data_IF_924738860594
#
_entry.id   IF_924738860594
#
_cell.length_a   1.000
_cell.length_b   1.000
_cell.length_c   1.000
_cell.angle_alpha   90.00
_cell.angle_beta   90.00
_cell.angle_gamma   90.00
#
_symmetry.space_group_name_H-M   'P 1'
#
loop_
_entity.id
_entity.type
_entity.pdbx_description
1 polymer ?
#
# COMPACT_ATOMS: atom_id res chain seq x y z
N UNK A 1 31.11 36.25 -35.50
CA UNK A 1 31.66 35.98 -34.41
C UNK A 1 30.34 36.99 -33.45
N UNK A 2 28.92 35.95 -33.74
CA UNK A 2 27.77 36.24 -32.84
C UNK A 2 28.14 35.64 -31.41
N UNK A 3 27.85 36.19 -30.66
CA UNK A 3 27.75 35.81 -28.83
C UNK A 3 26.15 35.36 -28.41
N UNK A 4 26.16 34.08 -28.60
CA UNK A 4 25.64 33.60 -28.07
C UNK A 4 25.48 33.62 -26.50
N UNK A 5 24.92 34.30 -25.56
CA UNK A 5 24.58 34.27 -23.63
C UNK A 5 23.32 33.16 -23.76
N UNK A 6 23.82 32.20 -22.73
CA UNK A 6 22.40 31.41 -22.81
C UNK A 6 22.17 31.89 -21.50
N UNK A 7 21.11 32.41 -21.71
CA UNK A 7 20.21 33.29 -20.65
C UNK A 7 19.63 31.85 -19.77
N UNK A 8 19.99 31.76 -18.53
CA UNK A 8 19.59 30.68 -17.56
C UNK A 8 18.31 31.21 -17.00
N UNK A 9 16.81 30.69 -17.23
CA UNK A 9 15.78 31.07 -16.85
C UNK A 9 15.79 30.91 -14.91
N UNK A 10 16.29 32.03 -14.98
CA UNK A 10 16.10 32.29 -12.94
C UNK A 10 14.37 31.72 -12.67
N UNK A 11 13.81 30.98 -13.30
CA UNK A 11 12.07 30.51 -12.70
C UNK A 11 12.09 29.50 -11.43
N UNK A 12 13.24 29.50 -10.66
CA UNK A 12 13.29 28.91 -9.63
C UNK A 12 13.35 29.83 -8.64
N UNK A 13 12.11 29.89 -8.29
CA UNK A 13 11.35 30.27 -6.84
C UNK A 13 10.27 29.48 -6.39
N UNK A 14 10.23 28.97 -4.94
CA UNK A 14 9.46 28.45 -4.01
C UNK A 14 8.10 28.55 -4.24
N UNK A 15 7.33 27.36 -4.64
CA UNK A 15 5.57 27.49 -4.48
C UNK A 15 5.60 28.94 -3.45
N UNK A 16 5.38 30.02 -3.96
CA UNK A 16 5.10 30.77 -2.94
C UNK A 16 4.02 31.06 -2.41
N UNK A 17 4.51 31.33 -0.87
CA UNK A 17 3.76 30.21 0.41
C UNK A 17 2.41 30.82 0.35
N UNK A 18 1.99 32.33 -0.38
CA UNK A 18 0.21 32.30 -1.02
C UNK A 18 -0.78 31.34 -1.82
N UNK A 19 0.42 30.45 -2.26
CA UNK A 19 0.24 29.35 -3.51
C UNK A 19 -0.06 28.16 -2.31
N UNK A 20 0.58 27.69 -1.14
CA UNK A 20 -0.22 26.88 -0.44
C UNK A 20 -0.97 27.11 0.74
N UNK A 21 -1.08 28.39 1.01
CA UNK A 21 -2.06 29.19 2.21
C UNK A 21 -3.63 28.92 1.23
N UNK A 22 -3.65 29.31 0.01
CA UNK A 22 -4.30 29.07 -1.20
C UNK A 22 -5.22 27.31 -1.51
N UNK A 23 -4.50 26.81 -1.45
CA UNK A 23 -4.82 24.87 -1.49
C UNK A 23 -4.92 24.93 -0.03
N UNK A 24 -4.50 24.84 1.00
CA UNK A 24 -4.89 25.11 2.45
C UNK A 24 -6.19 25.59 2.72
N UNK A 25 -6.57 27.01 2.51
CA UNK A 25 -7.54 27.39 2.28
C UNK A 25 -8.69 26.83 1.48
N UNK A 26 -8.82 25.85 0.27
CA UNK A 26 -9.74 25.61 -0.48
C UNK A 26 -9.93 24.00 0.28
N UNK A 27 -8.68 23.45 0.99
CA UNK A 27 -8.77 21.82 1.67
C UNK A 27 -10.03 22.76 2.69
N UNK A 28 -9.51 23.44 3.30
CA UNK A 28 -10.27 24.18 4.70
C UNK A 28 -11.71 24.61 4.22
N UNK A 29 -11.80 25.05 3.22
CA UNK A 29 -12.94 25.48 2.41
C UNK A 29 -13.83 23.83 2.02
N UNK A 30 -13.40 23.45 1.59
CA UNK A 30 -14.06 21.65 1.26
C UNK A 30 -14.24 21.48 2.70
N UNK A 31 -13.61 20.88 3.72
CA UNK A 31 -13.65 20.26 4.96
C UNK A 31 -15.03 21.09 5.79
N UNK A 32 -14.75 22.50 5.73
CA UNK A 32 -15.87 23.39 6.30
C UNK A 32 -17.50 23.29 5.67
N UNK A 33 -17.21 23.06 3.81
CA UNK A 33 -18.50 23.20 3.30
C UNK A 33 -19.30 21.38 3.71
N UNK A 34 -18.59 20.60 3.98
CA UNK A 34 -18.61 19.33 4.65
C UNK A 34 -19.41 19.20 5.56
N UNK A 35 -19.20 20.32 6.53
CA UNK A 35 -18.90 20.43 8.26
C UNK A 35 -20.53 21.12 8.04
N UNK A 36 -20.57 22.44 7.31
CA UNK A 36 -21.73 23.55 7.35
C UNK A 36 -22.95 22.51 6.76
N UNK A 37 -22.81 21.81 5.62
CA UNK A 37 -24.40 21.22 5.64
C UNK A 37 -24.72 20.60 6.78
N UNK A 38 -24.61 20.64 7.47
CA UNK A 38 -25.43 19.74 9.30
C UNK A 38 -25.95 21.00 10.20
N UNK A 39 -27.46 20.90 10.07
CA UNK A 39 -27.93 22.24 11.37
C UNK A 39 -27.04 21.31 12.89
N UNK A 40 -26.93 22.01 14.07
CA UNK A 40 -26.28 21.63 14.99
C UNK A 40 -27.02 20.71 16.20
N UNK A 41 -28.53 21.04 15.46
CA UNK A 41 -29.71 20.39 15.83
C UNK A 41 -30.15 19.18 17.13
N UNK A 42 -29.19 18.23 16.08
CA UNK A 42 -29.48 16.90 16.31
C UNK A 42 -27.74 15.67 16.47
N UNK A 43 -27.00 16.28 16.92
CA UNK A 43 -25.92 16.02 17.10
C UNK A 43 -25.23 14.37 17.57
N UNK A 44 -26.35 14.01 19.04
CA UNK A 44 -26.76 13.08 19.11
C UNK A 44 -26.90 12.33 18.73
N UNK A 45 -28.40 12.07 17.90
CA UNK A 45 -28.93 11.09 16.84
C UNK A 45 -28.05 10.70 16.08
N UNK A 46 -27.37 11.32 15.42
CA UNK A 46 -26.46 11.83 14.53
C UNK A 46 -25.26 10.75 14.69
N UNK A 47 -24.45 11.39 15.74
CA UNK A 47 -23.17 10.67 16.41
C UNK A 47 -23.71 8.87 16.88
N UNK A 48 -24.86 8.54 17.03
CA UNK A 48 -25.37 7.60 17.30
C UNK A 48 -25.76 6.35 15.90
N UNK A 49 -26.33 7.23 15.20
CA UNK A 49 -26.74 6.51 13.75
C UNK A 49 -25.13 6.80 13.07
N UNK A 50 -24.10 6.82 13.20
CA UNK A 50 -22.67 7.11 12.48
C UNK A 50 -21.55 6.33 13.15
N UNK A 51 -22.43 6.05 14.26
CA UNK A 51 -21.42 4.74 15.48
C UNK A 51 -21.96 4.07 15.16
N UNK A 52 -23.09 3.43 14.62
CA UNK A 52 -23.70 2.52 14.28
C UNK A 52 -23.63 2.18 13.08
N UNK A 53 -23.58 3.28 12.23
CA UNK A 53 -22.98 3.05 10.58
C UNK A 53 -21.25 2.55 10.43
N UNK A 54 -20.92 3.11 11.64
CA UNK A 54 -19.34 3.02 11.63
C UNK A 54 -19.22 1.44 12.08
N UNK A 55 -19.37 0.73 13.11
CA UNK A 55 -19.79 -0.25 13.59
C UNK A 55 -20.12 -1.48 13.08
N UNK A 56 -21.15 -1.36 12.19
CA UNK A 56 -21.74 -2.18 11.14
C UNK A 56 -21.18 -2.18 9.76
N UNK A 57 -20.44 -0.95 9.23
CA UNK A 57 -19.43 -1.22 8.49
C UNK A 57 -18.08 -1.46 8.65
N UNK A 58 -17.41 -1.57 9.67
CA UNK A 58 -16.28 -2.12 10.59
C UNK A 58 -16.24 -3.68 10.85
N UNK A 59 -18.08 -3.90 11.34
CA UNK A 59 -17.90 -5.80 11.61
C UNK A 59 -18.11 -6.23 10.35
N UNK A 60 -18.91 -6.07 9.06
CA UNK A 60 -18.66 -6.86 8.28
C UNK A 60 -17.25 -6.74 7.47
N UNK A 61 -16.58 -5.63 7.48
CA UNK A 61 -15.26 -5.48 6.89
C UNK A 61 -14.29 -6.23 7.82
N UNK A 62 -14.32 -6.42 8.82
CA UNK A 62 -13.27 -7.34 9.47
C UNK A 62 -13.71 -8.93 9.07
N UNK A 63 -15.19 -9.12 9.87
CA UNK A 63 -15.46 -10.46 9.23
C UNK A 63 -15.57 -10.76 8.02
N UNK A 64 -15.50 -9.88 6.67
CA UNK A 64 -14.96 -10.33 5.28
C UNK A 64 -13.76 -10.89 5.40
N UNK A 65 -12.68 -9.41 5.65
CA UNK A 65 -11.00 -10.42 5.95
C UNK A 65 -10.85 -10.88 6.17
N UNK A 66 -11.45 -11.56 7.24
CA UNK A 66 -11.33 -12.79 8.49
C UNK A 66 -11.55 -13.76 7.65
N UNK A 67 -12.74 -14.13 6.93
CA UNK A 67 -13.39 -15.14 5.84
C UNK A 67 -12.47 -15.52 4.88
N UNK A 68 -11.81 -14.31 4.39
CA UNK A 68 -10.93 -14.34 3.43
C UNK A 68 -9.81 -14.83 3.56
N UNK A 69 -9.40 -14.99 4.47
CA UNK A 69 -8.07 -15.57 4.99
C UNK A 69 -8.08 -16.96 5.53
N UNK A 70 -8.96 -16.92 6.09
CA UNK A 70 -9.44 -18.60 6.93
C UNK A 70 -9.46 -19.63 5.62
N UNK A 71 -10.68 -19.05 4.59
CA UNK A 71 -11.07 -19.61 3.00
C UNK A 71 -9.61 -19.96 2.79
N UNK A 72 -8.75 -18.73 2.39
CA UNK A 72 -7.43 -19.33 1.62
C UNK A 72 -6.48 -20.01 2.30
N UNK A 73 -6.54 -20.35 3.71
CA UNK A 73 -5.79 -21.25 4.21
C UNK A 73 -6.14 -22.59 4.18
N UNK A 74 -7.50 -22.94 4.18
CA UNK A 74 -7.94 -24.09 3.23
C UNK A 74 -7.85 -24.69 2.44
N UNK A 75 -8.15 -23.69 1.48
CA UNK A 75 -7.69 -23.93 -0.20
C UNK A 75 -6.61 -24.13 0.03
N UNK A 76 -5.38 -23.52 0.36
CA UNK A 76 -4.02 -23.77 -0.27
C UNK A 76 -3.69 -25.17 0.87
N UNK A 77 -3.91 -25.39 2.20
CA UNK A 77 -3.65 -26.65 2.83
C UNK A 77 -4.42 -27.81 1.89
N UNK A 78 -5.73 -27.60 1.31
CA UNK A 78 -6.34 -28.40 0.51
C UNK A 78 -5.31 -28.68 -0.77
N UNK A 79 -5.11 -28.09 -1.52
CA UNK A 79 -4.53 -27.65 -3.01
C UNK A 79 -2.77 -28.76 -2.34
N UNK A 80 -2.34 -27.82 -1.30
CA UNK A 80 -0.76 -28.74 -0.84
C UNK A 80 -1.09 -30.16 -0.78
N UNK A 81 -2.06 -30.50 -0.15
CA UNK A 81 -2.43 -32.01 0.29
C UNK A 81 -2.73 -33.01 -0.88
N UNK A 82 -3.32 -32.33 -1.86
CA UNK A 82 -3.36 -32.88 -3.56
C UNK A 82 -2.10 -33.52 -3.91
N UNK A 83 -1.05 -31.91 -3.85
CA UNK A 83 -0.09 -32.53 -4.87
C UNK A 83 0.89 -33.21 -4.19
N UNK A 84 0.80 -33.66 -2.32
CA UNK A 84 1.34 -34.49 -1.91
C UNK A 84 0.99 -35.97 -2.17
N UNK A 85 -0.20 -35.76 -2.34
CA UNK A 85 -1.23 -37.33 -2.50
C UNK A 85 -1.26 -37.91 -1.27
N UNK A 86 -1.72 -36.76 -0.33
CA UNK A 86 -1.94 -37.08 0.78
C UNK A 86 -1.37 -38.11 1.47
N UNK A 87 0.51 -38.32 1.13
CA UNK A 87 1.65 -38.70 2.45
C UNK A 87 1.67 -37.80 3.87
N UNK A 88 1.23 -36.17 3.50
CA UNK A 88 1.49 -36.08 4.88
C UNK A 88 0.05 -35.48 4.99
N UNK A 89 -0.54 -35.74 6.87
CA UNK A 89 -1.83 -35.40 6.96
C UNK A 89 -1.89 -34.11 6.98
N UNK A 90 -3.90 -34.33 6.59
CA UNK A 90 -4.13 -32.68 5.90
C UNK A 90 -3.94 -31.63 7.06
N UNK A 91 -3.97 -31.91 8.65
CA UNK A 91 -3.38 -30.65 9.83
C UNK A 91 -2.81 -30.32 9.52
N UNK A 92 -1.30 -30.80 9.13
CA UNK A 92 -0.09 -30.58 9.21
C UNK A 92 0.10 -29.32 7.46
N UNK A 93 -0.18 -30.17 5.98
CA UNK A 93 -0.79 -29.29 5.14
C UNK A 93 -1.51 -28.04 5.63
N UNK A 94 -2.47 -28.25 6.23
CA UNK A 94 -3.51 -26.93 6.38
C UNK A 94 -2.72 -25.54 7.81
N UNK A 95 -1.80 -26.35 8.55
CA UNK A 95 -1.57 -25.73 9.65
C UNK A 95 -0.10 -24.65 8.84
N UNK A 96 0.84 -25.21 7.92
CA UNK A 96 1.99 -24.63 7.34
C UNK A 96 1.42 -24.03 6.32
N UNK A 97 -0.24 -24.06 5.81
CA UNK A 97 -0.94 -22.70 5.24
C UNK A 97 -1.37 -21.75 5.89
N UNK A 98 -1.55 -22.39 6.62
CA UNK A 98 -2.16 -21.05 7.97
C UNK A 98 -0.98 -20.02 8.24
N UNK A 99 0.41 -20.89 7.98
CA UNK A 99 1.60 -19.97 8.54
C UNK A 99 2.19 -19.42 7.40
N UNK A 100 1.73 -19.61 6.42
CA UNK A 100 1.96 -18.89 5.36
C UNK A 100 1.16 -17.61 5.04
N UNK A 101 -0.33 -17.95 5.06
CA UNK A 101 -1.04 -16.87 5.01
C UNK A 101 -1.09 -15.55 5.80
N UNK A 102 -1.13 -15.94 7.04
CA UNK A 102 -0.76 -15.46 8.26
C UNK A 102 0.19 -14.68 8.59
N UNK A 103 1.65 -15.46 8.15
CA UNK A 103 2.51 -14.87 8.38
C UNK A 103 4.04 -15.06 9.57
N UNK A 104 3.48 -16.03 10.41
CA UNK A 104 3.68 -16.45 11.60
C UNK A 104 4.89 -17.15 11.65
N UNK A 105 5.49 -17.65 10.67
CA UNK A 105 6.93 -18.84 10.63
C UNK A 105 6.93 -20.37 11.17
N UNK A 106 5.67 -20.43 11.88
CA UNK A 106 5.67 -21.59 12.92
C UNK A 106 5.68 -23.00 11.99
N UNK A 107 6.24 -23.97 11.81
CA UNK A 107 6.14 -25.83 10.81
C UNK A 107 6.46 -26.42 12.03
N UNK A 108 5.61 -27.40 11.95
CA UNK A 108 4.66 -28.51 12.42
C UNK A 108 5.69 -29.33 11.25
N UNK A 109 5.80 -29.29 10.06
CA UNK A 109 6.65 -30.19 8.73
C UNK A 109 7.15 -29.49 8.23
N UNK A 110 8.60 -29.95 7.74
CA UNK A 110 9.43 -28.66 7.28
C UNK A 110 9.38 -28.39 6.31
N UNK A 111 9.49 -27.30 5.78
CA UNK A 111 9.25 -26.69 4.27
C UNK A 111 10.04 -27.24 3.17
N UNK A 112 11.08 -27.59 3.83
CA UNK A 112 12.36 -28.59 2.65
C UNK A 112 11.50 -29.64 2.53
N UNK A 113 10.66 -30.63 2.92
CA UNK A 113 10.97 -31.63 2.73
C UNK A 113 9.28 -31.48 1.91
N UNK A 114 8.48 -30.43 2.08
CA UNK A 114 7.42 -30.79 0.58
C UNK A 114 7.83 -30.66 -0.97
N UNK A 115 7.14 -30.86 -1.54
CA UNK A 115 7.51 -31.17 -3.15
C UNK A 115 7.58 -29.82 -3.66
N UNK A 116 8.92 -29.76 -4.68
CA UNK A 116 8.60 -28.49 -5.82
C UNK A 116 7.39 -27.62 -5.67
N UNK A 117 6.30 -28.70 -5.93
CA UNK A 117 4.77 -27.89 -6.64
C UNK A 117 4.17 -27.13 -5.54
N UNK A 118 4.39 -28.04 -4.15
CA UNK A 118 3.95 -27.12 -2.81
C UNK A 118 4.89 -26.38 -2.26
N UNK A 119 5.86 -26.39 -1.99
CA UNK A 119 6.74 -24.79 -2.08
C UNK A 119 6.40 -24.15 -2.90
N UNK A 120 6.10 -23.87 -3.84
CA UNK A 120 5.75 -22.47 -4.81
C UNK A 120 3.92 -22.55 -4.84
N UNK A 121 3.64 -23.42 -4.53
CA UNK A 121 1.99 -22.84 -3.97
C UNK A 121 2.22 -22.27 -2.81
N UNK A 122 2.66 -22.60 -1.50
CA UNK A 122 2.93 -22.12 -0.28
C UNK A 122 3.31 -20.70 -0.74
N UNK A 123 4.49 -20.46 -1.35
CA UNK A 123 5.46 -19.30 -1.79
C UNK A 123 4.43 -18.19 -2.30
N UNK A 124 3.54 -18.87 -3.32
CA UNK A 124 2.46 -17.50 -4.00
C UNK A 124 1.38 -17.56 -2.85
N UNK A 125 0.64 -18.16 -1.93
CA UNK A 125 0.19 -17.94 -1.01
C UNK A 125 0.28 -16.80 0.17
N UNK A 126 1.89 -17.05 0.52
CA UNK A 126 2.42 -16.20 1.17
C UNK A 126 2.70 -14.61 0.19
N UNK A 127 2.80 -14.77 -1.19
CA UNK A 127 2.97 -12.92 -1.70
C UNK A 127 1.12 -12.58 -1.45
N UNK A 128 0.34 -13.60 -1.76
CA UNK A 128 -1.44 -12.46 -2.00
C UNK A 128 -1.14 -12.58 -0.84
N UNK A 129 -1.20 -12.71 0.79
CA UNK A 129 -1.48 -12.43 1.89
C UNK A 129 -0.48 -11.69 2.68
N UNK A 130 0.78 -11.45 2.12
CA UNK A 130 1.74 -10.11 2.71
C UNK A 130 0.75 -8.94 3.09
N UNK A 131 0.99 -8.27 4.61
CA UNK A 131 0.11 -7.25 4.68
C UNK A 131 0.49 -5.89 3.60
N UNK A 132 1.36 -6.03 2.31
CA UNK A 132 0.85 -4.99 0.96
C UNK A 132 -0.21 -5.45 0.63
N UNK A 133 0.01 -6.38 0.05
CA UNK A 133 -1.39 -6.80 -0.90
C UNK A 133 -2.89 -7.04 -0.42
N UNK A 134 -2.36 -7.59 1.19
CA UNK A 134 -3.66 -7.62 1.86
C UNK A 134 -4.81 -6.28 1.93
N UNK A 135 -3.45 -5.18 1.79
CA UNK A 135 -4.76 -4.27 2.52
C UNK A 135 -5.38 -3.27 0.49
N UNK A 136 -5.30 -3.91 -0.15
CA UNK A 136 -5.30 -3.50 -2.05
C UNK A 136 -6.95 -3.61 -1.74
N UNK A 137 -7.64 -4.77 -1.15
CA UNK A 137 -9.16 -5.04 -1.34
C UNK A 137 -9.48 -3.71 -1.02
N UNK A 138 -9.28 -3.07 0.64
CA UNK A 138 -9.75 -1.98 1.26
C UNK A 138 -9.50 -0.61 0.30
N UNK A 139 -8.90 -0.42 -0.61
CA UNK A 139 -8.67 0.46 -1.25
C UNK A 139 -9.51 0.54 -2.58
N UNK A 140 -9.83 -0.42 -3.11
CA UNK A 140 -10.97 -1.00 -3.97
C UNK A 140 -12.43 -0.74 -3.35
N UNK A 141 -12.48 -1.38 -1.88
CA UNK A 141 -13.25 -0.68 -1.38
C UNK A 141 -14.15 0.61 -1.38
N UNK A 142 -12.48 1.38 -1.14
CA UNK A 142 -12.94 2.94 -0.38
C UNK A 142 -13.14 3.45 -2.10
N UNK A 143 -12.45 3.23 -3.18
CA UNK A 143 -12.95 3.78 -4.32
C UNK A 143 -14.09 3.52 -4.89
N UNK A 144 -14.91 2.40 -5.10
CA UNK A 144 -16.00 2.04 -5.21
C UNK A 144 -17.43 3.09 -4.17
N UNK A 145 -16.79 2.87 -3.14
CA UNK A 145 -17.64 4.02 -2.35
C UNK A 145 -18.06 5.71 -2.70
N UNK A 146 -16.90 5.82 -2.96
CA UNK A 146 -16.46 7.55 -3.49
C UNK A 146 -17.11 7.47 -4.91
N UNK A 147 -17.36 6.30 -6.07
CA UNK A 147 -17.75 6.55 -6.82
C UNK A 147 -19.77 6.50 -6.65
N UNK A 148 -19.67 4.95 -5.91
CA UNK A 148 -21.44 5.23 -5.54
C UNK A 148 -22.04 6.73 -4.79
N UNK A 149 -20.93 7.34 -3.92
CA UNK A 149 -21.66 8.49 -3.62
C UNK A 149 -21.77 9.72 -4.37
N UNK A 150 -20.95 9.51 -5.62
CA UNK A 150 -20.82 10.68 -6.84
C UNK A 150 -22.62 10.48 -7.09
N UNK A 151 -22.43 9.24 -7.86
CA UNK A 151 -24.01 8.61 -8.64
C UNK A 151 -24.65 9.54 -7.71
N UNK A 152 -24.95 9.41 -6.33
CA UNK A 152 -26.32 9.63 -5.33
C UNK A 152 -26.39 11.34 -5.24
N UNK A 153 -25.01 11.77 -5.70
CA UNK A 153 -24.95 13.13 -5.46
C UNK A 153 -25.63 13.81 -6.79
N UNK A 154 -25.22 13.46 -8.03
CA UNK A 154 -25.40 13.41 -9.39
C UNK A 154 -27.24 13.28 -9.60
N UNK A 155 -27.72 12.25 -9.04
CA UNK A 155 -28.52 11.58 -9.43
C UNK A 155 -30.05 13.22 -8.30
N UNK A 156 -29.49 13.41 -7.28
CA UNK A 156 -29.96 14.29 -6.61
C UNK A 156 -30.31 15.67 -6.98
N UNK A 157 -29.09 16.24 -7.33
CA UNK A 157 -28.92 16.90 -8.70
C UNK A 157 -29.93 17.56 -10.04
N UNK A 158 -29.92 16.33 -10.61
CA UNK A 158 -30.37 16.20 -11.64
C UNK A 158 -32.10 16.36 -10.80
N UNK A 159 -32.43 15.64 -9.97
CA UNK A 159 -33.76 15.66 -9.73
C UNK A 159 -34.30 17.37 -8.81
N UNK A 160 -33.48 18.00 -8.18
CA UNK A 160 -33.39 19.45 -8.24
C UNK A 160 -33.70 20.29 -8.87
N UNK A 161 -33.02 20.39 -10.00
CA UNK A 161 -33.02 21.22 -11.42
C UNK A 161 -34.08 20.46 -12.01
N UNK A 162 -35.04 19.66 -12.20
CA UNK A 162 -36.12 19.60 -12.72
C UNK A 162 -37.21 20.15 -11.85
N UNK A 163 -37.22 20.73 -10.82
CA UNK A 163 -38.06 21.07 -9.17
C UNK A 163 -37.62 22.64 -9.73
N UNK A 164 -36.31 22.77 -9.48
CA UNK A 164 -36.17 24.44 -9.41
C UNK A 164 -35.66 25.13 -10.71
N UNK A 165 -37.01 25.33 -11.53
CA UNK A 165 -36.77 26.19 -12.53
C UNK A 165 -37.40 27.51 -12.29
N UNK A 166 -36.93 27.93 -11.25
CA UNK A 166 -36.52 29.29 -10.21
C UNK A 166 -35.84 30.04 -11.47
N UNK A 167 -35.68 31.19 -11.84
CA UNK A 167 -34.26 31.72 -12.40
C UNK A 167 -33.63 32.52 -11.38
N UNK A 168 -34.40 32.25 -9.81
CA UNK A 168 -33.48 33.61 -8.98
C UNK A 168 -31.93 33.09 -8.45
N UNK A 169 -31.97 31.68 -8.46
CA UNK A 169 -30.68 31.08 -7.58
C UNK A 169 -29.60 31.34 -8.48
N UNK A 170 -30.05 31.16 -10.03
CA UNK A 170 -28.71 30.95 -10.42
C UNK A 170 -27.96 31.94 -10.57
N UNK A 171 -29.04 33.56 -10.53
CA UNK A 171 -28.70 34.72 -10.90
C UNK A 171 -27.38 35.65 -9.56
N UNK A 172 -28.24 35.05 -8.36
CA UNK A 172 -27.10 35.48 -7.43
C UNK A 172 -26.10 34.52 -7.07
N UNK A 173 -25.27 32.85 -7.59
CA UNK A 173 -24.64 32.73 -7.22
C UNK A 173 -23.83 32.95 -8.82
N UNK A 174 -24.14 33.25 -9.87
CA UNK A 174 -23.20 34.38 -11.44
C UNK A 174 -22.89 35.54 -10.68
N UNK A 175 -23.45 36.34 -10.04
CA UNK A 175 -22.83 37.93 -9.66
C UNK A 175 -21.91 37.67 -8.79
N UNK A 176 -21.70 36.65 -7.85
CA UNK A 176 -20.64 36.18 -6.48
C UNK A 176 -19.12 35.94 -6.73
N UNK A 177 -19.33 35.18 -8.42
CA UNK A 177 -18.10 34.28 -8.98
C UNK A 177 -17.72 35.65 -9.74
N UNK A 178 -17.84 36.89 -9.86
CA UNK A 178 -17.39 37.39 -10.49
C UNK A 178 -15.25 37.91 -10.49
N UNK A 179 -14.74 37.00 -9.66
CA UNK A 179 -13.44 37.45 -9.82
C UNK A 179 -12.57 36.20 -10.81
N UNK A 180 -13.22 36.26 -12.53
CA UNK A 180 -12.56 35.69 -13.25
C UNK A 180 -11.32 35.04 -13.53
N UNK A 181 -10.03 35.21 -12.56
CA UNK A 181 -8.72 34.84 -12.35
C UNK A 181 -8.83 33.70 -11.49
N UNK A 182 -9.79 33.87 -10.56
CA UNK A 182 -9.83 32.97 -9.35
C UNK A 182 -10.85 31.59 -9.66
N UNK A 183 -11.89 31.87 -10.44
CA UNK A 183 -12.77 31.08 -11.73
C UNK A 183 -11.77 30.35 -12.76
N UNK A 184 -11.16 31.42 -13.02
CA UNK A 184 -10.52 30.47 -14.38
C UNK A 184 -9.02 29.29 -13.02
N UNK A 185 -8.73 29.41 -12.64
CA UNK A 185 -7.84 28.86 -11.57
C UNK A 185 -8.44 27.36 -11.18
N UNK A 186 -9.93 27.80 -10.22
CA UNK A 186 -10.37 26.68 -9.69
C UNK A 186 -11.34 25.91 -10.94
N UNK A 187 -11.40 26.01 -12.40
CA UNK A 187 -11.82 25.14 -13.12
C UNK A 187 -10.99 24.57 -13.77
N UNK A 188 -9.62 25.02 -13.42
CA UNK A 188 -8.15 24.66 -13.84
C UNK A 188 -7.72 23.48 -12.87
N UNK A 189 -8.51 23.96 -11.63
CA UNK A 189 -7.97 22.40 -10.17
C UNK A 189 -9.06 21.26 -10.82
N UNK A 190 -8.22 20.41 -10.73
CA UNK A 190 -8.99 18.90 -10.66
C UNK A 190 -10.79 18.58 -10.13
N UNK A 191 -11.53 18.83 -10.23
CA UNK A 191 -12.32 18.14 -9.05
C UNK A 191 -12.17 17.63 -8.13
N UNK A 192 -12.13 17.52 -6.68
CA UNK A 192 -12.26 17.24 -5.49
C UNK A 192 -12.44 15.48 -5.68
N UNK A 193 -13.35 15.39 -6.41
CA UNK A 193 -13.82 13.65 -6.26
C UNK A 193 -13.30 13.04 -7.16
N UNK A 194 -12.32 13.10 -8.50
CA UNK A 194 -11.78 12.98 -9.27
C UNK A 194 -10.11 12.96 -8.64
N UNK A 195 -10.42 14.08 -7.83
CA UNK A 195 -8.64 13.69 -6.88
C UNK A 195 -8.71 12.71 -6.24
N UNK A 196 -9.79 12.30 -5.21
CA UNK A 196 -9.82 11.00 -4.43
C UNK A 196 -9.17 9.99 -5.14
N UNK A 197 -10.01 9.56 -6.31
CA UNK A 197 -10.28 8.46 -7.04
C UNK A 197 -8.73 8.03 -7.44
N UNK A 198 -7.98 9.49 -8.48
CA UNK A 198 -6.65 8.97 -9.23
C UNK A 198 -5.70 9.06 -7.81
N UNK A 199 -6.21 9.52 -6.60
CA UNK A 199 -4.78 9.43 -5.45
C UNK A 199 -5.01 7.63 -5.24
N UNK A 200 -5.80 7.05 -4.82
CA UNK A 200 -5.87 6.14 -4.70
C UNK A 200 -5.43 5.04 -5.57
N UNK A 201 -5.89 5.49 -7.10
CA UNK A 201 -4.64 4.36 -7.86
C UNK A 201 -3.62 4.66 -7.77
N UNK A 202 -3.03 5.90 -7.69
CA UNK A 202 -1.61 5.89 -8.13
C UNK A 202 -0.77 5.68 -6.48
N UNK A 203 -1.97 5.71 -5.56
CA UNK A 203 -1.52 4.63 -4.39
C UNK A 203 -1.35 3.67 -4.62
N UNK A 204 -2.01 2.56 -5.15
CA UNK A 204 -2.00 1.30 -5.69
C UNK A 204 -0.93 1.00 -6.18
N UNK A 205 -0.89 1.80 -7.18
CA UNK A 205 0.33 1.63 -8.47
C UNK A 205 1.88 1.41 -7.82
N UNK A 206 1.81 2.64 -6.68
CA UNK A 206 3.26 3.07 -6.25
C UNK A 206 3.41 1.67 -4.96
N UNK A 207 2.44 1.08 -4.33
CA UNK A 207 2.57 -0.12 -3.52
C UNK A 207 2.98 -0.83 -4.30
N UNK A 208 2.38 -1.99 -5.28
CA UNK A 208 2.32 -2.28 -5.71
C UNK A 208 3.74 -2.15 -7.13
N UNK A 209 4.62 -1.27 -7.60
CA UNK A 209 5.62 -1.31 -8.23
C UNK A 209 6.43 -1.07 -6.98
N UNK A 210 6.68 -0.37 -5.65
CA UNK A 210 7.23 -1.12 -4.56
C UNK A 210 7.68 -2.46 -4.25
N UNK A 211 6.93 -3.12 -4.05
CA UNK A 211 6.74 -4.46 -3.79
C UNK A 211 7.55 -5.26 -5.07
N UNK A 212 7.29 -4.79 -5.60
CA UNK A 212 7.60 -5.49 -6.98
C UNK A 212 9.13 -5.45 -7.02
N UNK A 213 9.55 -4.06 -7.20
CA UNK A 213 11.24 -3.38 -7.29
C UNK A 213 11.93 -4.12 -6.08
N UNK A 214 11.04 -4.10 -4.80
CA UNK A 214 11.90 -4.79 -3.87
C UNK A 214 12.39 -5.87 -3.61
N UNK A 215 11.46 -6.75 -4.33
CA UNK A 215 11.04 -8.41 -4.46
C UNK A 215 11.96 -8.51 -5.69
N UNK A 216 12.50 -7.87 -6.70
CA UNK A 216 13.19 -8.08 -7.57
C UNK A 216 14.45 -8.05 -7.44
N UNK A 217 14.76 -6.81 -6.64
CA UNK A 217 16.23 -5.91 -6.43
C UNK A 217 17.10 -7.39 -5.55
N UNK A 218 16.49 -7.77 -4.54
CA UNK A 218 16.66 -8.65 -3.58
C UNK A 218 17.04 -10.00 -4.13
N UNK A 219 15.75 -10.48 -4.60
CA UNK A 219 15.84 -11.76 -5.74
C UNK A 219 17.15 -11.86 -6.54
N UNK A 220 17.67 -10.81 -7.37
CA UNK A 220 18.77 -10.40 -8.07
C UNK A 220 19.74 -10.74 -7.11
N UNK A 221 20.25 -9.70 -5.72
CA UNK A 221 20.99 -9.57 -5.23
C UNK A 221 21.61 -10.62 -4.63
N UNK A 222 20.58 -11.64 -3.91
CA UNK A 222 20.57 -12.96 -3.02
C UNK A 222 21.12 -13.89 -4.12
N UNK A 223 20.31 -13.82 -5.30
CA UNK A 223 20.70 -15.03 -6.45
C UNK A 223 22.09 -15.12 -6.78
N UNK A 224 22.54 -13.99 -7.28
CA UNK A 224 23.76 -13.73 -7.63
C UNK A 224 24.78 -13.61 -6.99
N UNK A 225 24.47 -13.38 -5.39
CA UNK A 225 25.67 -13.40 -4.26
C UNK A 225 25.79 -15.13 -4.14
N UNK A 226 24.68 -16.06 -3.76
CA UNK A 226 25.06 -16.95 -3.66
C UNK A 226 25.37 -17.86 -4.86
N UNK A 227 25.16 -17.64 -5.89
CA UNK A 227 25.74 -18.48 -7.34
C UNK A 227 27.17 -18.17 -7.53
N UNK A 228 28.06 -17.04 -6.98
CA UNK A 228 29.32 -16.98 -6.91
C UNK A 228 30.32 -16.80 -5.96
N UNK A 229 29.85 -17.21 -5.12
CA UNK A 229 30.16 -16.94 -3.62
C UNK A 229 30.37 -18.62 -2.94
N UNK A 230 29.21 -19.16 -3.24
CA UNK A 230 28.75 -20.77 -2.62
C UNK A 230 28.64 -22.13 -3.72
N UNK A 231 29.59 -22.82 -3.45
CA UNK A 231 30.27 -24.07 -3.65
C UNK A 231 28.55 -24.80 -3.85
N UNK A 232 28.54 -25.59 -4.81
CA UNK A 232 27.38 -26.16 -4.80
C UNK A 232 27.09 -27.39 -3.54
N UNK A 233 27.80 -27.82 -2.73
CA UNK A 233 28.19 -28.63 -2.01
C UNK A 233 27.63 -27.46 -0.61
N UNK A 234 28.10 -26.67 -0.35
CA UNK A 234 27.58 -25.76 0.60
C UNK A 234 25.90 -25.77 0.78
N UNK A 235 25.56 -25.46 -0.34
CA UNK A 235 23.62 -25.48 -0.63
C UNK A 235 23.23 -26.33 -0.55
N UNK A 236 23.79 -27.86 -0.19
CA UNK A 236 22.86 -29.27 -0.45
C UNK A 236 22.42 -29.43 0.79
N UNK A 237 20.83 -30.12 0.65
CA UNK A 237 20.07 -30.99 1.27
C UNK A 237 19.66 -32.22 0.91
N UNK A 238 19.85 -33.15 1.99
CA UNK A 238 19.09 -33.96 1.87
C UNK A 238 20.04 -35.38 0.14
N UNK A 239 21.11 -34.94 0.31
CA UNK A 239 21.79 -35.39 -1.02
C UNK A 239 21.81 -34.19 -2.45
N UNK A 240 20.58 -33.42 -2.60
CA UNK A 240 20.25 -32.63 -3.48
C UNK A 240 21.10 -31.09 -3.53
N UNK A 241 21.25 -30.51 -4.80
CA UNK A 241 22.07 -29.07 -4.62
C UNK A 241 20.83 -28.19 -4.40
N UNK A 242 20.90 -27.47 -3.80
CA UNK A 242 19.51 -26.25 -4.24
C UNK A 242 19.76 -25.57 -5.10
N UNK A 243 19.17 -25.17 -6.10
CA UNK A 243 19.55 -23.78 -6.85
C UNK A 243 19.34 -22.68 -6.32
N UNK A 244 20.92 -21.72 -6.65
CA UNK A 244 21.06 -20.59 -6.11
C UNK A 244 19.43 -19.37 -6.32
N UNK A 245 19.12 -19.24 -7.24
CA UNK A 245 18.59 -18.45 -7.66
C UNK A 245 16.26 -18.85 -6.93
N UNK A 246 16.46 -20.10 -6.90
CA UNK A 246 15.33 -20.97 -6.12
C UNK A 246 15.33 -20.79 -5.12
N UNK A 247 16.81 -20.57 -3.81
CA UNK A 247 16.87 -20.14 -2.85
C UNK A 247 16.88 -19.01 -2.83
N UNK A 248 16.83 -18.23 -3.16
CA UNK A 248 17.21 -17.09 -3.04
C UNK A 248 15.34 -16.25 -3.27
N UNK A 249 14.89 -16.97 -4.16
CA UNK A 249 12.96 -16.22 -4.45
C UNK A 249 12.80 -16.91 -3.07
N UNK A 250 13.15 -18.04 -2.72
CA UNK A 250 12.61 -18.12 -0.83
C UNK A 250 12.69 -17.65 -0.08
N UNK A 251 13.90 -17.33 0.03
CA UNK A 251 14.49 -15.71 1.18
C UNK A 251 14.17 -14.76 0.92
N UNK A 252 13.91 -14.31 -0.19
CA UNK A 252 13.33 -13.35 -0.74
C UNK A 252 11.81 -12.91 -0.31
N UNK A 253 10.95 -13.74 -0.70
CA UNK A 253 9.57 -13.96 -0.20
C UNK A 253 9.22 -14.20 1.01
N UNK A 254 10.06 -14.74 1.66
CA UNK A 254 9.83 -15.61 3.29
C UNK A 254 10.01 -14.42 4.16
N UNK A 255 11.55 -13.61 3.79
CA UNK A 255 12.26 -12.68 4.23
C UNK A 255 11.19 -11.18 4.57
N UNK A 256 10.57 -11.01 3.23
CA UNK A 256 10.01 -9.88 3.39
C UNK A 256 8.30 -9.81 3.71
N UNK A 257 7.97 -10.84 3.61
CA UNK A 257 6.98 -11.19 4.29
C UNK A 257 6.31 -11.69 5.78
N UNK A 258 8.03 -11.63 6.30
CA UNK A 258 8.21 -11.97 7.68
C UNK A 258 7.69 -13.67 7.90
N UNK A 259 7.46 -14.73 7.19
CA UNK A 259 7.06 -15.83 6.81
C UNK A 259 8.38 -16.93 7.63
N UNK A 260 9.66 -16.38 7.60
CA UNK A 260 10.29 -17.25 7.94
C UNK A 260 10.93 -18.79 7.21
N UNK A 261 9.93 -18.72 6.57
CA UNK A 261 9.94 -20.29 6.06
C UNK A 261 11.55 -20.49 4.96
N UNK A 262 12.42 -21.55 5.13
CA UNK A 262 13.30 -21.64 4.58
C UNK A 262 13.76 -22.58 3.91
N UNK A 263 14.55 -22.84 2.42
CA UNK A 263 14.64 -23.95 1.62
C UNK A 263 15.64 -25.07 2.57
N UNK A 264 16.19 -24.86 3.64
CA UNK A 264 16.90 -25.43 4.28
C UNK A 264 16.19 -26.40 5.57
N UNK A 265 16.17 -27.54 6.33
CA UNK A 265 16.03 -27.50 7.39
C UNK A 265 16.63 -27.18 8.70
N UNK A 266 17.79 -26.72 8.33
CA UNK A 266 18.47 -25.74 9.22
C UNK A 266 18.19 -24.74 9.20
N UNK A 267 17.04 -23.77 8.54
CA UNK A 267 16.99 -22.65 8.40
C UNK A 267 17.79 -21.80 7.77
N UNK A 268 17.83 -20.61 8.34
CA UNK A 268 18.92 -19.43 7.59
C UNK A 268 20.49 -19.35 8.19
N UNK A 269 20.13 -20.55 8.96
CA UNK A 269 22.31 -20.51 10.31
C UNK A 269 22.88 -21.10 8.86
N UNK A 270 22.37 -21.96 8.06
CA UNK A 270 23.58 -21.72 7.13
C UNK A 270 24.95 -20.48 7.22
N UNK A 271 23.71 -19.31 7.10
CA UNK A 271 24.64 -18.34 6.72
C UNK A 271 25.06 -16.96 8.15
N UNK A 272 24.88 -17.80 9.03
CA UNK A 272 25.81 -17.46 10.20
C UNK A 272 27.08 -16.61 10.53
N UNK A 273 27.82 -17.26 9.09
CA UNK A 273 29.04 -16.35 9.55
C UNK A 273 28.99 -15.73 7.95
N UNK A 274 28.24 -15.70 7.23
CA UNK A 274 28.54 -14.85 6.20
C UNK A 274 27.61 -13.10 6.62
N UNK A 275 28.67 -12.54 6.92
CA UNK A 275 28.07 -10.85 6.80
C UNK A 275 27.69 -10.64 6.06
N UNK A 276 27.69 -10.54 4.43
CA UNK A 276 26.89 -9.89 3.64
C UNK A 276 25.00 -10.53 3.49
N UNK A 277 25.31 -11.65 3.24
CA UNK A 277 24.12 -12.22 3.53
C UNK A 277 23.06 -11.75 4.94
N UNK A 278 23.88 -11.82 6.04
CA UNK A 278 22.87 -11.48 7.27
C UNK A 278 22.59 -10.15 6.82
N UNK A 279 23.45 -8.88 6.32
CA UNK A 279 22.70 -7.54 6.17
C UNK A 279 21.83 -8.09 5.00
N UNK A 280 22.02 -8.30 4.14
CA UNK A 280 20.77 -8.38 3.07
C UNK A 280 19.56 -8.65 3.27
N UNK A 281 19.76 -9.98 4.25
CA UNK A 281 18.10 -10.44 4.66
C UNK A 281 17.75 -10.02 5.75
N UNK A 282 18.51 -8.77 6.93
CA UNK A 282 18.53 -7.90 7.94
C UNK A 282 17.72 -6.80 6.94
N UNK A 283 18.17 -6.36 5.83
CA UNK A 283 17.15 -5.19 5.08
C UNK A 283 16.11 -5.82 4.43
N UNK A 284 16.20 -7.16 4.05
CA UNK A 284 14.90 -7.41 3.32
C UNK A 284 13.72 -7.70 4.08
N UNK A 285 13.94 -8.31 5.71
CA UNK A 285 13.05 -8.17 6.74
C UNK A 285 12.89 -6.96 7.21
N UNK A 286 13.36 -5.96 7.26
CA UNK A 286 13.27 -4.28 7.61
C UNK A 286 12.57 -3.93 6.74
N UNK A 287 12.66 -3.87 5.49
CA UNK A 287 11.79 -3.51 4.29
C UNK A 287 10.34 -4.16 4.39
N UNK A 288 10.30 -5.18 4.52
CA UNK A 288 8.81 -5.66 4.36
C UNK A 288 7.67 -5.29 5.38
N UNK A 289 8.02 -4.89 6.71
CA UNK A 289 6.98 -4.75 7.71
C UNK A 289 7.26 -3.21 8.28
N UNK A 290 8.44 -3.33 9.09
CA UNK A 290 8.85 -2.26 9.64
C UNK A 290 9.18 -0.95 9.09
N UNK A 291 10.00 -0.61 8.14
CA UNK A 291 10.28 0.34 7.15
C UNK A 291 9.42 -0.05 6.18
N UNK A 292 8.55 -0.46 5.98
CA UNK A 292 7.54 -0.42 4.64
C UNK A 292 6.68 0.84 4.32
N UNK A 293 5.90 1.34 5.71
CA UNK A 293 5.50 2.57 5.84
C UNK A 293 6.45 3.96 5.13
N UNK A 294 7.60 3.50 5.76
CA UNK A 294 9.17 4.73 5.50
C UNK A 294 9.35 4.86 4.16
N UNK A 295 9.67 3.84 3.95
CA UNK A 295 10.36 3.17 2.33
C UNK A 295 8.76 3.67 1.37
N UNK A 296 7.53 3.60 1.26
CA UNK A 296 6.57 3.97 0.77
C UNK A 296 6.49 5.75 0.67
N UNK A 297 6.19 6.16 1.88
CA UNK A 297 6.52 7.50 1.95
C UNK A 297 8.08 8.15 1.42
N UNK A 298 8.98 7.58 1.45
CA UNK A 298 10.03 8.31 1.14
C UNK A 298 9.83 8.05 -1.06
N UNK A 299 9.53 6.94 -1.63
CA UNK A 299 9.11 6.93 -2.47
C UNK A 299 7.97 7.65 -3.21
N UNK A 300 7.01 8.27 -2.14
CA UNK A 300 5.61 9.23 -2.53
C UNK A 300 6.28 10.75 -3.35
N UNK A 301 7.52 10.83 -1.89
CA UNK A 301 8.20 12.03 -1.80
C UNK A 301 9.16 12.03 -3.14
N UNK A 302 9.95 11.50 -3.50
CA UNK A 302 10.48 11.61 -4.58
C UNK A 302 10.20 11.22 -5.77
N UNK A 303 9.14 10.39 -5.85
CA UNK A 303 8.03 10.39 -7.20
C UNK A 303 7.53 12.56 -7.49
N UNK A 304 6.74 13.14 -6.38
CA UNK A 304 6.79 14.21 -6.14
C UNK A 304 7.65 14.85 -6.68
N UNK A 305 9.19 14.83 -6.52
CA UNK A 305 10.39 15.86 -7.26
C UNK A 305 10.47 15.55 -8.64
N UNK A 306 9.88 14.61 -9.26
CA UNK A 306 10.27 14.26 -10.44
C UNK A 306 9.01 14.02 -11.61
N UNK A 307 7.94 14.48 -10.75
CA UNK A 307 6.87 14.42 -12.15
C UNK A 307 6.62 15.65 -12.13
N UNK A 308 6.10 16.07 -13.31
CA UNK A 308 6.28 18.06 -13.69
C UNK A 308 4.67 18.57 -12.73
N UNK A 309 4.71 19.37 -12.25
CA UNK A 309 3.66 20.58 -11.40
C UNK A 309 2.15 19.57 -11.10
N UNK A 310 1.90 19.94 -12.42
CA UNK A 310 0.19 19.58 -12.74
C UNK A 310 -0.37 18.52 -11.71
N UNK A 311 0.72 17.41 -11.84
CA UNK A 311 0.42 15.64 -10.54
C UNK A 311 0.86 16.25 -9.24
N UNK A 312 2.21 16.99 -8.93
CA UNK A 312 2.23 17.28 -7.54
C UNK A 312 1.35 17.42 -6.90
N UNK A 313 -0.26 18.12 -7.07
CA UNK A 313 -1.47 18.54 -6.21
C UNK A 313 -1.66 17.12 -6.04
N UNK A 314 -1.40 15.44 -6.55
CA UNK A 314 -1.82 14.08 -6.45
C UNK A 314 -1.39 13.52 -5.18
N UNK A 315 0.43 13.91 -5.47
CA UNK A 315 1.14 13.48 -4.61
C UNK A 315 0.95 14.36 -2.88
N UNK A 316 0.94 15.83 -3.00
CA UNK A 316 0.55 16.67 -1.46
C UNK A 316 -0.60 16.14 -1.33
N UNK A 317 -1.44 15.70 -1.85
CA UNK A 317 -2.95 15.17 -1.06
C UNK A 317 -2.12 13.76 -0.66
N UNK A 318 -1.73 12.90 -1.37
CA UNK A 318 -1.83 11.48 -0.57
C UNK A 318 -0.83 12.27 0.72
N UNK A 319 0.33 12.82 0.49
CA UNK A 319 1.25 13.21 2.08
C UNK A 319 0.25 14.13 3.43
N UNK A 320 -0.47 14.62 2.46
CA UNK A 320 -1.54 15.43 3.82
C UNK A 320 -2.65 14.59 4.00
N UNK A 321 -3.30 13.54 3.42
CA UNK A 321 -4.63 12.81 3.88
C UNK A 321 -3.91 10.94 3.79
N UNK A 322 -2.97 10.78 4.33
CA UNK A 322 -2.00 9.57 4.70
C UNK A 322 -3.00 8.79 5.30
N UNK A 323 -3.97 9.20 6.60
CA UNK A 323 -4.46 7.87 6.90
C UNK A 323 -5.92 7.68 6.78
N UNK A 324 -6.59 8.65 5.66
CA UNK A 324 -7.77 8.75 5.68
C UNK A 324 -7.63 7.74 3.96
N UNK A 325 -6.37 7.90 3.37
CA UNK A 325 -6.07 6.97 2.18
C UNK A 325 -6.04 5.64 2.33
N UNK A 326 -4.90 5.63 2.93
CA UNK A 326 -4.20 4.35 3.50
C UNK A 326 -3.49 4.12 4.89
N UNK A 327 -3.90 3.19 5.72
CA UNK A 327 -3.26 2.48 6.91
C UNK A 327 -2.11 2.37 6.81
N UNK A 328 -0.98 2.36 5.35
CA UNK A 328 0.01 1.96 5.12
C UNK A 328 1.00 3.25 5.18
N UNK A 329 0.53 4.72 5.24
CA UNK A 329 1.36 5.93 5.21
C UNK A 329 0.95 6.47 6.60
N UNK A 330 2.35 7.01 6.99
CA UNK A 330 2.44 7.87 8.11
C UNK A 330 2.51 9.20 7.95
N UNK A 331 2.25 10.12 8.76
CA UNK A 331 2.74 11.59 8.91
C UNK A 331 3.95 11.75 9.04
N UNK A 332 4.79 12.73 8.39
CA UNK A 332 6.46 12.85 8.62
C UNK A 332 7.01 12.75 9.79
N UNK A 333 6.50 13.19 10.91
CA UNK A 333 7.08 13.44 11.93
C UNK A 333 7.00 12.05 12.77
N UNK A 334 5.66 11.53 12.65
CA UNK A 334 5.62 9.94 13.00
C UNK A 334 6.38 8.49 12.54
N UNK A 335 6.59 9.32 10.82
CA UNK A 335 7.84 8.17 10.00
C UNK A 335 8.73 8.33 10.52
N UNK A 336 9.34 9.46 10.64
CA UNK A 336 10.85 10.05 10.95
C UNK A 336 11.07 9.03 12.59
N UNK A 337 10.42 9.53 13.22
CA UNK A 337 10.48 8.89 15.06
C UNK A 337 10.02 6.59 15.36
N UNK A 338 9.21 6.74 13.92
CA UNK A 338 9.11 5.46 13.62
C UNK A 338 10.23 4.63 13.40
N UNK A 339 10.92 4.82 12.40
CA UNK A 339 12.40 4.52 11.42
C UNK A 339 13.50 4.71 12.73
N UNK A 340 13.38 6.08 13.31
CA UNK A 340 14.23 6.30 14.61
C UNK A 340 14.71 4.82 15.28
N UNK A 341 13.09 4.94 16.32
CA UNK A 341 12.99 4.01 17.44
C UNK A 341 13.12 2.36 16.38
N UNK A 342 12.48 1.98 15.14
CA UNK A 342 13.16 0.89 14.42
C UNK A 342 14.22 0.50 14.59
N UNK A 343 15.04 1.61 14.01
CA UNK A 343 16.55 1.24 14.24
C UNK A 343 17.20 1.09 15.60
N UNK A 344 17.02 2.08 16.47
CA UNK A 344 17.51 1.82 17.71
C UNK A 344 17.39 0.58 18.62
N UNK A 345 15.97 0.07 18.63
CA UNK A 345 16.09 -1.33 18.66
C UNK A 345 16.99 -2.81 18.19
N UNK A 346 17.18 -2.50 16.95
CA UNK A 346 18.26 -3.56 16.24
C UNK A 346 19.45 -3.60 16.46
N UNK A 347 19.90 -2.31 16.93
CA UNK A 347 21.41 -2.26 17.31
C UNK A 347 21.35 -2.33 18.95
#
# INVERSE_FOLDING_TARGET
MENSGFVREESFVSMNDNQRDVIQAHINMINATADVIVPLTNWRSKFIKLWDNYQWRMRYYFYIHLSIFFINTLLCGMIVWNIEKHNIPFIDCWFISATCVFTCGLQTYGFSSFSLSSQIVLLIFTLISGITVSTIPAIFIKIYLVKKKQKTIEQVLSSLEIEDNSLHLRHIIRQNLNNNHLNKYIQSLPNPHDLHIKAYIILIVVILSTCITIYLSSFLAIGFYLKYNYDPQDLSQANTTVDPFYASLVITLTGFNQNGLSVWSNGVTLFVVDIFMNIIIMIIVMSGTSLFPAILRGIVDLLKYLVPWRYKIFFDYILLNNHRLSTVIYPSIQTRLYVTITILLQI
#
